data_IF_138901434118
#
_entry.id   IF_138901434118
#
_cell.length_a   1.000
_cell.length_b   1.000
_cell.length_c   1.000
_cell.angle_alpha   90.00
_cell.angle_beta   90.00
_cell.angle_gamma   90.00
#
_symmetry.space_group_name_H-M   'P 1'
#
loop_
_entity.id
_entity.type
_entity.pdbx_description
1 polymer ?
#
# COMPACT_ATOMS: atom_id res chain seq x y z
N UNK A 1 17.48 10.79 -13.81
CA UNK A 1 17.03 9.60 -13.25
C UNK A 1 15.45 9.98 -13.57
N UNK A 2 14.70 8.59 -14.09
CA UNK A 2 13.33 8.55 -14.28
C UNK A 2 13.03 7.32 -13.98
N UNK A 3 11.35 7.61 -13.38
CA UNK A 3 10.65 5.98 -12.87
C UNK A 3 10.94 4.97 -13.68
N UNK A 4 10.96 5.04 -15.29
CA UNK A 4 11.50 4.08 -16.14
C UNK A 4 12.45 3.45 -15.90
N UNK A 5 13.61 4.14 -15.77
CA UNK A 5 15.02 3.79 -15.47
C UNK A 5 14.95 2.81 -13.67
N UNK A 6 14.49 3.59 -12.51
CA UNK A 6 14.54 2.77 -11.73
C UNK A 6 13.73 1.19 -11.85
N UNK A 7 12.55 1.27 -12.72
CA UNK A 7 11.70 0.07 -12.44
C UNK A 7 12.80 -1.03 -13.47
N UNK A 8 13.64 -0.39 -14.33
CA UNK A 8 14.38 -1.49 -15.30
C UNK A 8 15.66 -1.78 -14.18
N UNK A 9 16.02 -0.74 -13.47
CA UNK A 9 16.95 -1.26 -12.80
C UNK A 9 16.68 -2.42 -11.83
N UNK A 10 15.38 -2.40 -11.18
CA UNK A 10 14.83 -3.41 -10.32
C UNK A 10 14.68 -4.70 -10.59
N UNK A 11 14.18 -4.80 -11.99
CA UNK A 11 14.17 -5.81 -12.96
C UNK A 11 15.40 -6.83 -13.43
N UNK A 12 16.07 -5.51 -13.98
CA UNK A 12 17.74 -6.22 -14.21
C UNK A 12 19.29 -6.62 -13.91
N UNK A 13 19.02 -5.32 -12.82
CA UNK A 13 20.00 -5.39 -12.23
C UNK A 13 20.31 -6.35 -10.81
N UNK A 14 21.59 -6.61 -10.59
CA UNK A 14 21.77 -7.61 -9.03
C UNK A 14 20.96 -7.11 -8.42
N UNK A 15 20.88 -8.00 -6.97
CA UNK A 15 20.76 -7.99 -5.59
C UNK A 15 20.90 -6.74 -5.07
N UNK A 16 21.35 -5.89 -5.20
CA UNK A 16 21.81 -4.60 -4.37
C UNK A 16 22.34 -3.35 -5.18
N UNK A 17 21.72 -3.50 -6.66
CA UNK A 17 20.93 -2.49 -6.86
C UNK A 17 20.13 -2.13 -7.39
N UNK A 18 19.65 -3.42 -7.47
CA UNK A 18 17.79 -3.43 -7.83
C UNK A 18 17.05 -3.18 -5.91
N UNK A 19 17.46 -3.58 -5.08
CA UNK A 19 17.47 -3.18 -3.75
C UNK A 19 17.87 -1.87 -3.64
N UNK A 20 18.42 -1.11 -3.99
CA UNK A 20 18.90 0.20 -3.95
C UNK A 20 17.77 1.08 -4.88
N UNK A 21 17.73 0.43 -6.11
CA UNK A 21 16.61 1.47 -7.21
C UNK A 21 14.94 1.22 -6.50
N UNK A 22 14.60 0.13 -5.82
CA UNK A 22 13.74 -0.08 -5.35
C UNK A 22 13.09 1.11 -3.92
N UNK A 23 14.77 1.20 -3.35
CA UNK A 23 14.47 2.24 -2.04
C UNK A 23 14.40 3.74 -2.54
N UNK A 24 15.20 4.01 -3.89
CA UNK A 24 15.15 5.12 -4.46
C UNK A 24 13.35 5.63 -5.13
N UNK A 25 13.10 4.41 -5.41
CA UNK A 25 11.96 5.15 -5.83
C UNK A 25 10.62 6.19 -5.11
N UNK A 26 11.19 5.45 -3.96
CA UNK A 26 10.68 6.89 -2.84
C UNK A 26 10.94 8.14 -2.76
N UNK A 27 11.94 8.10 -2.46
CA UNK A 27 12.86 9.51 -2.70
C UNK A 27 12.32 10.15 -4.03
N UNK A 28 11.99 9.63 -4.72
CA UNK A 28 12.32 10.32 -6.19
C UNK A 28 10.82 10.49 -6.32
N UNK A 29 9.88 9.73 -5.85
CA UNK A 29 8.58 10.27 -6.04
C UNK A 29 8.31 11.81 -5.22
N UNK A 30 8.69 11.88 -4.08
CA UNK A 30 8.47 12.84 -3.06
C UNK A 30 9.23 14.02 -3.96
N UNK A 31 10.57 13.81 -4.39
CA UNK A 31 10.90 14.96 -5.26
C UNK A 31 10.72 15.19 -6.59
N UNK A 32 9.58 14.42 -7.52
CA UNK A 32 8.92 14.44 -8.11
C UNK A 32 7.93 15.70 -8.25
N UNK A 33 7.12 15.74 -6.85
CA UNK A 33 5.93 16.68 -6.93
C UNK A 33 6.43 17.88 -6.81
N UNK A 34 7.34 18.28 -7.17
CA UNK A 34 7.64 19.69 -7.90
C UNK A 34 7.36 19.98 -9.33
N UNK A 35 8.04 19.23 -10.19
CA UNK A 35 8.32 19.09 -11.64
C UNK A 35 7.15 18.05 -12.83
N UNK A 36 5.62 18.28 -12.33
CA UNK A 36 4.48 18.16 -13.13
C UNK A 36 4.01 17.00 -13.86
N UNK A 37 3.14 17.60 -14.98
CA UNK A 37 2.04 15.97 -15.62
C UNK A 37 2.82 15.35 -16.03
N UNK A 38 3.72 15.33 -16.86
CA UNK A 38 4.78 14.04 -17.46
C UNK A 38 5.31 12.82 -16.52
N UNK A 39 5.57 13.20 -15.30
CA UNK A 39 6.06 11.78 -14.71
C UNK A 39 4.59 11.48 -14.01
N UNK A 40 3.65 11.39 -13.84
CA UNK A 40 2.14 11.26 -13.41
C UNK A 40 1.77 9.80 -14.65
N UNK A 41 1.98 10.84 -15.95
CA UNK A 41 1.66 9.27 -17.04
C UNK A 41 2.77 8.26 -17.17
N UNK A 42 3.87 8.10 -16.85
CA UNK A 42 4.87 6.88 -16.38
C UNK A 42 4.56 6.49 -15.39
N UNK A 43 4.60 7.09 -14.30
CA UNK A 43 3.57 6.17 -13.07
C UNK A 43 2.05 5.60 -13.31
N UNK A 44 1.25 6.15 -14.23
CA UNK A 44 0.11 5.32 -14.10
C UNK A 44 0.72 4.28 -15.16
N UNK A 45 1.31 4.24 -16.26
CA UNK A 45 1.89 3.01 -17.09
C UNK A 45 2.27 1.97 -16.31
N UNK A 46 3.37 2.54 -15.27
CA UNK A 46 4.01 1.23 -14.31
C UNK A 46 3.16 0.58 -13.80
N UNK A 47 1.95 1.59 -12.91
CA UNK A 47 0.94 0.74 -12.23
C UNK A 47 -0.05 -0.03 -12.92
N UNK A 48 -0.27 0.19 -14.03
CA UNK A 48 -1.27 -0.78 -15.31
C UNK A 48 -0.69 -1.64 -15.68
N UNK A 49 0.76 -1.94 -15.83
CA UNK A 49 1.41 -2.83 -16.52
C UNK A 49 2.10 -4.01 -15.42
N UNK A 50 1.65 -3.24 -13.64
CA UNK A 50 2.66 -4.12 -12.65
C UNK A 50 2.35 -5.41 -12.25
N UNK A 51 0.68 -6.30 -12.61
CA UNK A 51 1.09 -7.52 -12.22
C UNK A 51 1.28 -8.15 -13.32
N UNK A 52 1.29 -7.47 -14.41
CA UNK A 52 2.21 -8.52 -16.05
C UNK A 52 3.52 -8.58 -16.03
N UNK A 53 4.39 -7.49 -15.11
CA UNK A 53 5.79 -7.29 -14.83
C UNK A 53 6.13 -8.24 -13.88
N UNK A 54 5.52 -8.61 -12.47
CA UNK A 54 5.67 -9.33 -11.28
C UNK A 54 5.43 -10.61 -11.68
N UNK A 55 4.39 -11.15 -13.00
CA UNK A 55 4.28 -12.93 -13.29
C UNK A 55 5.96 -13.02 -13.82
N UNK A 56 6.58 -12.26 -14.38
CA UNK A 56 7.59 -12.55 -15.28
C UNK A 56 9.06 -12.52 -14.81
N UNK A 57 8.65 -11.95 -12.98
CA UNK A 57 9.92 -11.88 -12.00
C UNK A 57 10.33 -13.28 -11.59
N UNK A 58 11.39 -14.10 -11.69
CA UNK A 58 11.45 -15.20 -11.31
C UNK A 58 11.92 -15.66 -10.03
N UNK A 59 13.14 -14.39 -9.75
CA UNK A 59 13.72 -14.19 -8.53
C UNK A 59 12.50 -13.27 -7.35
N UNK A 60 12.83 -14.60 -6.30
CA UNK A 60 12.20 -13.81 -4.91
C UNK A 60 12.21 -12.63 -4.45
N UNK A 61 13.76 -12.54 -4.33
CA UNK A 61 14.13 -11.10 -3.63
C UNK A 61 13.92 -9.87 -4.82
N UNK A 62 13.80 -10.02 -5.86
CA UNK A 62 13.45 -9.10 -7.08
C UNK A 62 12.18 -8.88 -7.10
N UNK A 63 11.37 -10.02 -6.77
CA UNK A 63 9.47 -9.96 -7.03
C UNK A 63 9.56 -8.80 -5.23
N UNK A 64 10.06 -9.39 -4.13
CA UNK A 64 10.16 -8.40 -2.81
C UNK A 64 10.40 -6.70 -3.29
N UNK A 65 11.69 -6.27 -4.06
CA UNK A 65 11.78 -5.20 -4.38
C UNK A 65 10.84 -4.52 -5.51
N UNK A 66 10.54 -5.34 -6.40
CA UNK A 66 9.47 -4.78 -7.21
C UNK A 66 8.10 -4.40 -6.88
N UNK A 67 7.21 -5.33 -5.22
CA UNK A 67 6.14 -4.83 -5.22
C UNK A 67 6.09 -4.02 -4.24
N UNK A 68 7.68 -3.42 -3.10
CA UNK A 68 8.41 -2.66 -2.34
C UNK A 68 8.23 -1.18 -3.04
N UNK A 69 8.44 -1.03 -4.66
CA UNK A 69 8.52 -0.14 -5.11
C UNK A 69 7.65 0.37 -6.16
N UNK A 70 6.41 -0.49 -6.44
CA UNK A 70 5.20 -0.20 -6.76
C UNK A 70 4.24 0.32 -5.94
N UNK A 71 4.53 -0.51 -4.80
CA UNK A 71 3.68 0.32 -3.37
C UNK A 71 3.77 2.03 -3.04
N UNK A 72 4.61 2.18 -3.53
CA UNK A 72 4.58 3.85 -3.10
C UNK A 72 4.08 4.53 -4.20
N UNK A 73 3.95 4.34 -5.40
CA UNK A 73 3.17 4.88 -6.83
C UNK A 73 1.83 4.68 -6.39
N UNK A 74 1.52 3.59 -5.99
CA UNK A 74 -0.46 3.15 -5.58
C UNK A 74 -0.72 4.48 -5.32
N UNK A 75 -0.88 5.63 -4.68
CA UNK A 75 -1.66 6.30 -4.07
C UNK A 75 -1.59 7.34 -5.31
N UNK A 76 -1.28 7.33 -6.32
CA UNK A 76 -0.70 8.44 -7.25
C UNK A 76 -1.76 8.07 -8.79
N UNK A 77 -2.77 7.08 -8.53
CA UNK A 77 -2.98 6.54 -9.68
C UNK A 77 -4.22 7.02 -9.57
N UNK A 78 -4.84 7.92 -10.73
CA UNK A 78 -6.03 8.80 -11.67
C UNK A 78 -6.43 9.45 -10.15
N UNK A 79 -6.16 10.85 -10.27
CA UNK A 79 -6.51 11.58 -9.31
C UNK A 79 -8.06 12.44 -10.01
N UNK A 80 -8.25 11.86 -11.55
CA UNK A 80 -9.43 13.32 -11.40
C UNK A 80 -10.80 12.38 -12.13
N UNK A 81 -10.80 11.07 -12.19
CA UNK A 81 -11.79 10.42 -12.55
C UNK A 81 -12.21 8.92 -12.35
N UNK A 82 -11.82 8.13 -12.03
CA UNK A 82 -12.10 6.52 -11.28
C UNK A 82 -10.87 6.02 -10.97
N UNK A 83 -10.45 5.85 -9.55
CA UNK A 83 -9.59 5.16 -8.53
C UNK A 83 -9.59 3.99 -8.63
N UNK A 84 -8.79 3.41 -10.14
CA UNK A 84 -8.56 2.29 -9.86
C UNK A 84 -7.39 1.52 -8.96
N UNK A 85 -8.62 1.26 -8.17
CA UNK A 85 -7.56 -0.01 -6.83
C UNK A 85 -7.17 -0.88 -7.34
N UNK A 86 -5.02 -1.17 -6.65
CA UNK A 86 -4.94 -1.94 -6.80
C UNK A 86 -5.13 -2.72 -5.52
N UNK A 87 -6.47 -3.03 -4.84
CA UNK A 87 -6.82 -4.45 -4.20
C UNK A 87 -6.85 -4.98 -4.48
N UNK A 88 -7.20 -5.19 -6.18
CA UNK A 88 -7.77 -7.30 -6.55
C UNK A 88 -5.73 -7.62 -6.56
N UNK A 89 -4.44 -6.40 -7.32
CA UNK A 89 -3.72 -7.01 -6.43
C UNK A 89 -2.85 -7.14 -5.49
N UNK A 90 -3.10 -6.34 -4.89
CA UNK A 90 -2.80 -6.23 -2.88
C UNK A 90 -3.18 -7.40 -2.76
N UNK A 91 -4.64 -7.90 -3.14
CA UNK A 91 -5.46 -9.06 -2.56
C UNK A 91 -4.89 -10.36 -3.15
N UNK A 92 -4.08 -10.10 -4.19
CA UNK A 92 -3.35 -11.35 -4.58
C UNK A 92 -1.92 -11.34 -4.03
N UNK A 93 -1.05 -10.19 -3.31
CA UNK A 93 0.20 -10.59 -2.68
C UNK A 93 -0.13 -10.74 -1.63
N UNK A 94 -0.85 -10.64 -0.79
CA UNK A 94 -1.73 -11.39 0.82
C UNK A 94 -1.54 -12.52 0.48
N UNK A 95 -2.44 -13.67 -0.59
CA UNK A 95 -2.42 -14.80 -0.49
C UNK A 95 -0.79 -15.19 -1.23
N UNK A 96 -0.01 -14.43 -1.83
CA UNK A 96 1.12 -15.10 -1.40
C UNK A 96 1.56 -16.33 -0.93
N UNK A 97 2.12 -17.54 -1.38
CA UNK A 97 3.06 -18.48 -0.72
C UNK A 97 4.05 -18.27 -0.34
N UNK A 98 4.80 -17.03 -0.71
CA UNK A 98 6.12 -16.29 -0.27
C UNK A 98 6.12 -15.30 0.95
N UNK A 99 6.14 -16.21 2.42
CA UNK A 99 6.23 -14.67 3.47
C UNK A 99 6.75 -13.36 3.21
N UNK A 100 7.60 -13.12 2.59
CA UNK A 100 8.43 -11.73 2.47
C UNK A 100 7.40 -10.79 1.20
N UNK A 101 6.81 -11.52 0.11
CA UNK A 101 5.58 -11.00 -0.55
C UNK A 101 4.58 -10.23 0.07
N UNK A 102 3.87 -11.28 1.19
CA UNK A 102 2.95 -10.73 2.00
C UNK A 102 3.33 -9.73 2.47
N UNK A 103 4.50 -9.88 3.62
CA UNK A 103 5.04 -8.56 4.27
C UNK A 103 5.45 -7.37 3.26
N UNK A 104 5.89 -7.72 2.60
CA UNK A 104 5.93 -6.12 1.25
C UNK A 104 4.65 -5.71 1.01
N UNK A 105 3.63 -6.53 1.07
CA UNK A 105 2.29 -6.25 0.55
C UNK A 105 1.57 -5.17 1.54
N UNK A 106 1.74 -6.11 3.20
CA UNK A 106 1.05 -4.76 4.10
C UNK A 106 1.96 -3.50 4.44
N UNK A 107 3.12 -3.71 4.16
CA UNK A 107 4.08 -2.50 4.20
C UNK A 107 3.53 -1.70 2.90
N UNK A 108 3.12 -2.20 2.00
CA UNK A 108 2.62 -1.25 1.20
C UNK A 108 1.75 -0.44 1.83
N UNK A 109 0.54 -0.78 1.96
CA UNK A 109 -0.55 0.08 2.49
C UNK A 109 -0.43 0.73 3.85
N UNK A 110 0.51 0.29 4.89
CA UNK A 110 0.94 0.81 5.63
C UNK A 110 1.40 2.13 5.94
N UNK A 111 2.18 2.46 4.94
CA UNK A 111 2.94 3.64 4.29
C UNK A 111 2.18 4.79 3.59
N UNK A 112 0.97 4.29 2.90
CA UNK A 112 0.04 5.07 2.08
C UNK A 112 -1.60 5.05 2.84
N UNK A 113 -1.65 4.31 3.81
CA UNK A 113 -2.87 4.49 4.80
C UNK A 113 -3.09 5.98 5.87
N UNK A 114 -1.88 6.52 5.92
CA UNK A 114 -2.31 7.80 6.04
C UNK A 114 -2.65 9.12 5.45
N UNK A 115 -2.13 8.75 4.09
CA UNK A 115 -2.97 9.83 3.03
C UNK A 115 -4.16 9.45 2.79
N UNK A 116 -4.40 8.51 2.70
CA UNK A 116 -6.14 8.07 2.61
C UNK A 116 -7.04 8.28 3.53
N UNK A 117 -6.62 8.48 4.74
CA UNK A 117 -7.45 8.34 6.27
C UNK A 117 -7.03 9.73 6.50
N UNK A 118 -6.40 10.83 6.27
CA UNK A 118 -6.02 12.02 6.11
C UNK A 118 -7.30 13.04 7.44
N UNK A 119 -8.49 12.72 6.29
CA UNK A 119 -9.68 13.12 6.15
C UNK A 119 -10.41 13.37 7.10
N UNK A 120 -10.17 11.80 7.93
CA UNK A 120 -10.78 11.41 9.30
C UNK A 120 -10.27 12.19 10.19
N UNK A 121 -8.98 11.98 10.30
CA UNK A 121 -8.11 12.31 11.23
C UNK A 121 -7.85 14.31 11.67
N UNK A 122 -8.11 14.98 10.39
CA UNK A 122 -8.03 16.46 10.57
C UNK A 122 -9.17 17.11 9.50
N UNK A 123 -10.50 16.75 10.27
CA UNK A 123 -12.14 17.07 9.63
C UNK A 123 -12.04 18.84 9.32
N UNK A 124 -11.17 19.13 9.72
CA UNK A 124 -11.17 21.18 9.77
C UNK A 124 -10.06 21.31 8.61
N UNK A 125 -9.18 20.63 8.50
CA UNK A 125 -8.63 20.94 7.22
C UNK A 125 -8.64 21.08 6.15
N UNK A 126 -8.28 21.72 4.87
CA UNK A 126 -8.30 21.78 3.99
C UNK A 126 -7.39 21.07 3.24
N UNK A 127 -7.88 19.82 2.54
CA UNK A 127 -7.32 18.80 1.75
C UNK A 127 -6.71 19.34 0.28
N UNK A 128 -5.75 20.28 0.28
CA UNK A 128 -5.04 20.46 -0.92
C UNK A 128 -4.17 19.28 -1.50
N UNK A 129 -4.16 17.97 -0.35
CA UNK A 129 -3.12 17.39 -1.12
C UNK A 129 -3.05 16.17 -1.60
N UNK A 130 -4.50 16.05 -1.57
CA UNK A 130 -4.62 13.79 -1.83
C UNK A 130 -4.87 14.06 -3.19
N UNK A 131 -6.06 15.56 -3.50
CA UNK A 131 -6.83 15.27 -4.82
C UNK A 131 -7.91 14.48 -4.81
N UNK A 132 -8.68 13.71 -3.54
CA UNK A 132 -9.69 12.95 -3.29
C UNK A 132 -10.75 13.96 -2.40
N UNK A 133 -11.43 13.71 -2.89
CA UNK A 133 -12.51 14.06 -2.14
C UNK A 133 -12.87 12.98 -0.70
N UNK A 134 -13.17 13.53 0.59
CA UNK A 134 -13.65 12.62 1.73
C UNK A 134 -14.50 12.20 1.15
N UNK A 135 -15.91 12.17 0.54
CA UNK A 135 -16.51 11.12 -0.10
C UNK A 135 -15.97 9.64 -0.81
N UNK A 136 -14.80 10.06 -1.73
CA UNK A 136 -13.90 9.54 -2.61
C UNK A 136 -13.03 8.37 -1.86
N UNK A 137 -12.40 8.84 -0.92
CA UNK A 137 -11.63 8.26 -0.04
C UNK A 137 -12.47 7.29 0.87
N UNK A 138 -13.61 7.83 1.88
CA UNK A 138 -14.03 7.36 2.46
C UNK A 138 -14.61 5.68 1.95
N UNK A 139 -15.04 6.10 -0.24
CA UNK A 139 -15.14 4.83 -0.26
C UNK A 139 -14.38 3.61 -0.08
N UNK A 140 -13.32 4.19 -1.15
CA UNK A 140 -12.33 3.43 -1.06
C UNK A 140 -11.72 2.61 0.11
N UNK A 141 -11.53 3.40 1.49
CA UNK A 141 -11.74 2.79 2.69
C UNK A 141 -12.73 1.41 3.16
N UNK A 142 -14.02 1.94 2.80
CA UNK A 142 -14.54 1.07 2.96
C UNK A 142 -14.87 -0.34 2.09
N UNK A 143 -14.16 0.06 0.77
CA UNK A 143 -13.37 -1.12 -0.17
C UNK A 143 -13.05 -2.11 0.35
N UNK A 144 -11.22 -1.46 0.56
CA UNK A 144 -10.34 -1.91 1.25
C UNK A 144 -10.94 -2.86 2.57
N UNK A 145 -11.76 -2.21 3.61
CA UNK A 145 -12.24 -3.03 4.74
C UNK A 145 -12.73 -4.09 4.33
N UNK A 146 -13.83 -4.03 3.63
CA UNK A 146 -14.67 -5.05 2.90
C UNK A 146 -13.47 -6.07 2.21
N UNK A 147 -12.65 -5.89 1.20
CA UNK A 147 -12.16 -6.84 0.96
C UNK A 147 -11.13 -7.94 1.94
N UNK A 148 -10.68 -6.93 2.90
CA UNK A 148 -9.68 -7.43 4.21
C UNK A 148 -10.53 -8.30 4.93
N UNK A 149 -11.97 -8.00 5.02
CA UNK A 149 -12.69 -8.86 6.49
C UNK A 149 -13.26 -10.31 5.32
N UNK A 150 -13.41 -10.37 4.11
CA UNK A 150 -13.27 -11.37 3.21
C UNK A 150 -12.10 -12.71 2.98
N UNK A 151 -11.12 -11.64 2.86
CA UNK A 151 -10.25 -12.33 2.86
C UNK A 151 -9.64 -12.85 4.23
N UNK A 152 -10.00 -12.18 5.46
CA UNK A 152 -9.58 -13.37 6.73
C UNK A 152 -10.76 -14.19 6.75
N UNK A 153 -11.72 -13.88 6.94
CA UNK A 153 -13.21 -15.15 6.80
C UNK A 153 -12.67 -16.10 6.21
N UNK A 154 -12.16 -16.19 4.58
CA UNK A 154 -11.86 -17.54 4.06
C UNK A 154 -10.75 -17.87 3.76
N UNK A 155 -9.39 -17.36 4.90
CA UNK A 155 -8.17 -17.57 5.49
C UNK A 155 -8.29 -17.79 7.29
N UNK A 156 -9.63 -18.25 7.65
CA UNK A 156 -9.92 -18.18 9.19
C UNK A 156 -9.33 -19.75 9.09
N UNK A 157 -9.00 -20.04 10.29
CA UNK A 157 -8.68 -21.40 10.69
C UNK A 157 -9.05 -21.19 12.16
N UNK A 158 -9.95 -22.69 12.82
CA UNK A 158 -10.10 -23.02 14.14
C UNK A 158 -8.41 -22.95 15.21
N UNK A 159 -7.90 -23.20 14.90
CA UNK A 159 -6.55 -23.56 15.17
C UNK A 159 -5.94 -22.21 15.63
N UNK A 160 -6.45 -20.83 15.23
CA UNK A 160 -6.12 -19.78 15.50
C UNK A 160 -7.23 -18.81 17.01
N UNK A 161 -7.50 -19.76 17.10
CA UNK A 161 -8.62 -19.35 18.30
C UNK A 161 -7.55 -19.15 19.76
N UNK A 162 -6.82 -19.92 19.74
CA UNK A 162 -5.69 -19.54 20.58
C UNK A 162 -4.41 -18.80 20.88
N UNK A 163 -4.81 -17.75 20.07
CA UNK A 163 -3.64 -16.83 19.78
C UNK A 163 -4.62 -15.25 19.94
N UNK A 164 -3.63 -14.72 21.28
CA UNK A 164 -4.44 -13.20 21.66
C UNK A 164 -4.57 -12.08 21.11
N UNK A 165 -2.91 -12.08 20.65
CA UNK A 165 -2.23 -11.24 19.77
C UNK A 165 -2.18 -11.47 18.52
N UNK A 166 -2.49 -10.60 17.22
CA UNK A 166 -1.53 -10.32 15.81
C UNK A 166 -0.62 -11.04 15.72
N UNK A 167 0.22 -10.96 16.57
CA UNK A 167 1.78 -11.02 16.64
C UNK A 167 2.11 -12.56 16.97
N UNK A 168 0.89 -12.69 17.54
CA UNK A 168 1.54 -14.75 17.88
C UNK A 168 0.95 -15.49 16.61
N UNK A 169 -0.06 -14.93 16.07
CA UNK A 169 -0.58 -15.61 14.89
C UNK A 169 0.43 -16.09 13.70
N UNK A 170 1.04 -17.67 13.50
CA UNK A 170 1.43 -17.87 12.20
C UNK A 170 1.31 -16.77 11.17
N UNK A 171 2.32 -16.90 10.44
CA UNK A 171 3.01 -15.90 9.23
C UNK A 171 1.60 -16.37 8.00
N UNK A 172 0.93 -15.63 7.66
CA UNK A 172 0.18 -16.39 6.79
C UNK A 172 -0.78 -15.18 6.19
N UNK A 173 -2.07 -15.33 5.12
CA UNK A 173 -2.68 -14.66 4.73
C UNK A 173 -3.85 -13.55 6.21
N UNK A 174 -4.50 -14.69 7.35
CA UNK A 174 -4.93 -14.31 7.66
C UNK A 174 -3.86 -13.28 8.51
N UNK A 175 -2.99 -13.55 9.07
CA UNK A 175 -2.30 -12.50 10.15
C UNK A 175 -2.19 -10.90 8.90
N UNK A 176 -1.75 -11.25 7.94
CA UNK A 176 -1.13 -10.52 6.67
C UNK A 176 -2.56 -9.13 6.73
N UNK A 177 -3.98 -9.61 6.44
CA UNK A 177 -4.62 -8.91 6.59
C UNK A 177 -5.21 -8.64 7.78
N UNK A 178 -5.02 -9.10 8.73
CA UNK A 178 -5.49 -8.27 10.29
C UNK A 178 -4.12 -7.03 10.68
N UNK A 179 -3.17 -7.35 10.27
CA UNK A 179 -2.20 -6.28 10.43
C UNK A 179 -2.60 -5.21 9.74
N UNK A 180 -2.90 -5.51 8.05
CA UNK A 180 -3.48 -4.12 7.46
C UNK A 180 -4.97 -3.21 8.73
N UNK A 181 -5.83 -4.13 8.73
CA UNK A 181 -6.98 -3.75 9.56
C UNK A 181 -6.54 -3.04 11.12
N UNK A 182 -5.88 -3.47 11.51
CA UNK A 182 -5.12 -2.82 12.33
C UNK A 182 -4.66 -1.75 12.08
N UNK A 183 -4.23 -1.39 11.37
CA UNK A 183 -3.35 0.20 11.09
C UNK A 183 -4.45 1.27 10.82
N UNK A 184 -5.65 0.56 10.01
CA UNK A 184 -6.54 1.12 9.11
C UNK A 184 -7.86 1.34 10.58
N UNK A 185 -8.10 0.70 11.63
CA UNK A 185 -8.95 0.77 12.60
C UNK A 185 -7.81 2.05 13.37
N UNK A 186 -7.02 1.93 13.63
CA UNK A 186 -5.74 2.86 14.47
C UNK A 186 -5.87 4.40 13.57
N UNK A 187 -6.36 4.12 12.33
CA UNK A 187 -5.87 5.88 11.25
C UNK A 187 -7.36 6.11 11.35
N UNK A 188 -8.18 5.36 11.01
CA UNK A 188 -9.77 5.74 11.76
C UNK A 188 -10.52 5.80 12.86
N UNK A 189 -10.12 5.78 13.34
CA UNK A 189 -10.50 6.16 14.59
C UNK A 189 -10.28 7.47 15.23
N UNK A 190 -11.67 7.68 14.96
CA UNK A 190 -11.35 9.58 15.97
C UNK A 190 -10.93 9.79 16.87
N UNK A 191 -9.86 10.79 17.16
CA UNK A 191 -8.79 10.92 18.61
C UNK A 191 -9.92 11.31 19.47
N UNK A 192 -10.82 10.86 19.94
CA UNK A 192 -11.86 11.03 20.77
C UNK A 192 -11.10 11.39 22.06
N UNK A 193 -10.12 12.51 21.89
CA UNK A 193 -9.11 13.04 23.27
C UNK A 193 -8.96 14.58 22.93
N UNK A 194 -9.97 15.39 23.02
CA UNK A 194 -10.33 16.52 23.71
C UNK A 194 -11.03 16.17 25.30
N UNK A 195 -9.52 16.02 25.76
CA UNK A 195 -9.72 15.89 27.24
C UNK A 195 -8.88 16.31 27.95
N UNK A 196 -8.31 17.50 28.32
CA UNK A 196 -8.09 18.29 29.31
C UNK A 196 -6.05 17.81 29.67
N UNK A 197 -5.58 18.60 29.18
CA UNK A 197 -4.42 19.43 29.97
C UNK A 197 -4.47 20.78 29.59
N UNK A 198 -4.51 21.18 30.59
CA UNK A 198 -4.26 23.13 30.47
C UNK A 198 -5.41 23.79 31.35
N UNK A 199 -5.85 23.99 32.43
CA UNK A 199 -5.62 24.90 33.52
C UNK A 199 -5.21 24.61 34.68
#
# INVERSE_FOLDING_TARGET
MTFAGLFKTILIADKYQSFKAARQVRKFLYSSRSNGKNEFKEIQKIIRNAPGEYTKISDDWRQENFVGAISVIYFLHDQEGKPDLLFPWLFQLLQHKNGNIRHAAVRMIEHELGLLTYHIRFSSERLEHSGLSPKQADRIIFGLRTGLNNLMASSWKDSYKKFKYINDLPSGTYKSAQLILSVLDDDCNEVNETTNYYH
#
